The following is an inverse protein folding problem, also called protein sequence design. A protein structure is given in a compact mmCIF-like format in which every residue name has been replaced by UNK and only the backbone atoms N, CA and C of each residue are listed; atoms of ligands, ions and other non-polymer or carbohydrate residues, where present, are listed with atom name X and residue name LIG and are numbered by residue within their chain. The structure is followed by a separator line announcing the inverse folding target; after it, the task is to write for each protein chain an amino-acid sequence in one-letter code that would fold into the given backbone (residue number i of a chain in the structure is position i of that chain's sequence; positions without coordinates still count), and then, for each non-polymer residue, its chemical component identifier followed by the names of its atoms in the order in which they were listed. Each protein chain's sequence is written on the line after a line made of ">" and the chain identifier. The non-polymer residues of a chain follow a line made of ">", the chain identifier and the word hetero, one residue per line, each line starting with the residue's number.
data_IF_151146362852
#
_entry.id   IF_151146362852
#
_cell.length_a   1.000
_cell.length_b   1.000
_cell.length_c   1.000
_cell.angle_alpha   90.00
_cell.angle_beta   90.00
_cell.angle_gamma   90.00
#
_symmetry.space_group_name_H-M   'P 1'
#
loop_
_entity.id
_entity.type
_entity.pdbx_description
1 polymer ?
#
# COMPACT_ATOMS: atom_id res chain seq x y z
N UNK A 1 6.98 -49.28 52.41
CA UNK A 1 8.37 -50.19 52.17
C UNK A 1 8.29 -51.64 52.44
N UNK A 2 7.55 -52.09 51.58
CA UNK A 2 8.03 -53.61 51.00
C UNK A 2 8.37 -54.36 49.39
N UNK A 3 8.87 -55.18 49.52
CA UNK A 3 9.27 -55.21 47.78
C UNK A 3 10.78 -54.16 46.97
N UNK A 4 10.95 -53.82 46.35
CA UNK A 4 11.63 -52.58 45.41
C UNK A 4 10.90 -51.40 45.80
N UNK A 5 10.19 -50.73 46.55
CA UNK A 5 9.76 -50.05 46.64
C UNK A 5 10.59 -48.56 47.45
N UNK A 6 10.68 -47.20 46.96
CA UNK A 6 11.61 -46.56 47.66
C UNK A 6 10.93 -45.37 48.39
N UNK A 7 9.96 -45.29 48.32
CA UNK A 7 8.90 -44.86 49.43
C UNK A 7 7.52 -45.44 49.88
N UNK A 8 6.97 -45.18 51.16
CA UNK A 8 5.55 -46.10 51.27
C UNK A 8 4.40 -45.95 50.15
N UNK A 9 4.44 -47.12 49.72
CA UNK A 9 4.06 -47.21 48.26
C UNK A 9 3.80 -46.87 47.06
N UNK A 10 5.52 -46.33 46.90
CA UNK A 10 5.40 -45.72 45.49
C UNK A 10 7.19 -46.40 44.91
N UNK A 11 7.69 -46.02 43.93
CA UNK A 11 8.89 -46.64 43.36
C UNK A 11 9.08 -47.82 43.25
N UNK A 12 10.61 -47.78 43.03
CA UNK A 12 10.60 -49.60 41.72
C UNK A 12 10.09 -50.27 41.05
N UNK A 13 8.77 -51.49 41.50
CA UNK A 13 7.93 -51.50 40.62
C UNK A 13 6.88 -51.12 40.26
N UNK A 14 6.59 -50.07 41.62
CA UNK A 14 4.89 -49.17 41.84
C UNK A 14 4.95 -48.45 41.18
N UNK A 15 4.03 -47.58 41.51
CA UNK A 15 3.63 -46.05 40.56
C UNK A 15 4.38 -45.31 41.24
N UNK A 16 4.83 -44.21 40.12
CA UNK A 16 6.14 -43.22 40.36
C UNK A 16 5.59 -41.98 41.41
N UNK A 17 6.79 -41.85 42.43
CA UNK A 17 6.92 -41.04 43.17
C UNK A 17 6.12 -39.81 43.21
N UNK A 18 5.54 -38.64 44.16
CA UNK A 18 5.14 -37.62 43.85
C UNK A 18 6.44 -36.90 44.55
N UNK A 19 7.05 -35.04 44.36
CA UNK A 19 7.80 -34.36 44.62
C UNK A 19 7.39 -34.33 46.33
N UNK A 20 8.98 -34.98 46.35
CA UNK A 20 9.29 -34.86 47.96
C UNK A 20 9.63 -36.29 48.71
N UNK A 21 9.42 -37.01 47.99
CA UNK A 21 9.23 -38.41 48.47
C UNK A 21 10.28 -39.14 48.05
N UNK A 22 11.08 -40.36 48.98
CA UNK A 22 12.11 -41.38 48.41
C UNK A 22 12.28 -41.63 47.73
N UNK A 23 13.69 -41.64 47.00
CA UNK A 23 13.65 -42.53 45.56
C UNK A 23 15.20 -43.07 45.28
N UNK A 24 15.51 -43.72 44.42
CA UNK A 24 17.04 -44.48 44.06
C UNK A 24 17.25 -43.92 42.86
N UNK A 25 16.36 -44.54 42.10
CA UNK A 25 16.64 -44.16 40.30
C UNK A 25 16.08 -43.04 40.16
N UNK A 26 16.36 -42.34 38.97
CA UNK A 26 15.44 -41.28 38.14
C UNK A 26 13.88 -41.63 37.94
N UNK A 27 13.53 -42.59 37.22
CA UNK A 27 12.37 -43.47 37.32
C UNK A 27 11.70 -43.99 38.10
N UNK A 28 11.93 -43.67 39.09
CA UNK A 28 10.84 -43.59 40.75
C UNK A 28 10.19 -42.44 40.92
N UNK A 29 10.77 -40.95 40.24
CA UNK A 29 9.66 -39.72 40.46
C UNK A 29 8.85 -39.47 39.21
N UNK A 30 8.17 -39.01 39.52
CA UNK A 30 6.96 -38.61 38.18
C UNK A 30 7.35 -37.67 37.79
N UNK A 31 8.31 -36.96 38.30
CA UNK A 31 9.06 -35.82 37.01
C UNK A 31 10.75 -36.46 36.73
N UNK A 32 10.99 -37.62 36.43
CA UNK A 32 11.92 -38.42 36.32
C UNK A 32 13.21 -37.73 36.76
N UNK A 33 13.56 -36.75 38.42
CA UNK A 33 14.35 -36.41 38.98
C UNK A 33 14.32 -37.02 40.00
N UNK A 34 15.62 -37.29 40.61
CA UNK A 34 15.65 -37.64 41.67
C UNK A 34 16.98 -36.91 41.93
N UNK A 35 17.13 -36.48 42.85
CA UNK A 35 18.19 -35.72 43.87
C UNK A 35 18.12 -35.94 45.52
N UNK A 36 19.70 -35.94 45.59
CA UNK A 36 19.88 -36.55 47.16
C UNK A 36 18.59 -37.36 48.07
N UNK A 37 18.57 -38.45 46.98
CA UNK A 37 17.57 -39.55 47.30
C UNK A 37 15.78 -39.24 47.32
N UNK A 38 15.68 -38.21 46.71
CA UNK A 38 14.52 -37.54 47.00
C UNK A 38 13.83 -36.61 45.66
N UNK A 39 12.83 -37.10 45.23
CA UNK A 39 12.01 -36.73 44.36
C UNK A 39 11.76 -35.20 44.22
N UNK A 40 12.13 -34.40 43.43
CA UNK A 40 12.57 -33.14 43.05
C UNK A 40 11.55 -32.58 42.25
N UNK A 41 11.26 -31.40 42.13
CA UNK A 41 10.47 -30.51 41.40
C UNK A 41 11.23 -30.37 39.82
N UNK A 42 10.77 -30.96 38.76
CA UNK A 42 11.28 -30.38 37.79
C UNK A 42 11.41 -29.09 37.50
N UNK A 43 12.41 -28.96 36.28
CA UNK A 43 12.70 -27.39 36.29
C UNK A 43 13.25 -27.27 34.99
N UNK A 44 13.45 -26.33 34.24
CA UNK A 44 13.61 -25.95 32.69
C UNK A 44 15.22 -26.04 32.82
N UNK A 45 15.66 -26.30 33.60
CA UNK A 45 17.65 -26.26 33.98
C UNK A 45 18.12 -27.40 34.15
N UNK A 46 17.06 -28.94 34.50
CA UNK A 46 17.66 -30.35 35.21
C UNK A 46 18.47 -30.70 34.07
N UNK A 47 18.24 -30.69 32.69
CA UNK A 47 19.17 -31.47 32.14
C UNK A 47 18.08 -32.93 31.36
N UNK A 48 16.63 -32.86 32.12
CA UNK A 48 15.87 -33.77 31.79
C UNK A 48 14.70 -33.78 31.38
N UNK A 49 14.73 -34.14 30.36
CA UNK A 49 12.86 -33.83 29.62
C UNK A 49 12.00 -34.19 30.93
N UNK A 50 11.38 -33.33 31.30
CA UNK A 50 10.00 -33.55 31.68
C UNK A 50 9.05 -32.29 31.89
N UNK A 51 8.11 -32.79 32.72
CA UNK A 51 6.95 -31.79 32.86
C UNK A 51 6.21 -30.41 31.67
N UNK A 52 5.94 -31.12 30.94
CA UNK A 52 5.47 -30.37 29.72
C UNK A 52 6.63 -29.93 28.40
N UNK A 53 7.80 -30.38 28.85
CA UNK A 53 9.13 -29.82 28.14
C UNK A 53 8.93 -30.79 26.79
N UNK A 54 9.07 -29.82 25.74
CA UNK A 54 9.17 -30.26 24.68
C UNK A 54 10.76 -31.01 23.87
N UNK A 55 11.76 -30.52 24.39
CA UNK A 55 12.72 -30.86 24.56
C UNK A 55 13.72 -31.07 25.68
N UNK A 56 15.15 -31.60 25.87
CA UNK A 56 15.44 -31.27 27.07
C UNK A 56 15.74 -29.91 27.48
N UNK A 57 15.06 -29.25 28.78
CA UNK A 57 15.53 -27.79 29.49
C UNK A 57 14.48 -27.33 28.49
N UNK A 58 13.66 -27.53 27.45
CA UNK A 58 13.06 -26.26 27.04
C UNK A 58 12.05 -26.39 26.31
N UNK A 59 10.70 -25.87 25.66
CA UNK A 59 9.55 -25.50 25.19
C UNK A 59 8.18 -25.98 26.29
N UNK A 60 7.01 -26.22 25.93
CA UNK A 60 6.07 -26.21 26.91
C UNK A 60 5.41 -24.83 27.30
N UNK A 61 5.04 -24.63 28.43
CA UNK A 61 3.81 -23.38 28.86
C UNK A 61 4.80 -22.67 29.67
N UNK A 62 5.54 -23.37 30.39
CA UNK A 62 6.41 -22.71 30.99
C UNK A 62 8.07 -22.50 31.57
N UNK A 63 8.70 -23.05 30.05
CA UNK A 63 9.90 -23.26 29.83
C UNK A 63 10.43 -22.09 28.83
N UNK A 64 11.43 -21.76 28.58
CA UNK A 64 11.67 -21.45 27.22
C UNK A 64 11.78 -21.61 25.93
N UNK A 65 11.24 -20.70 25.03
CA UNK A 65 11.24 -21.59 23.85
C UNK A 65 12.69 -22.28 23.33
N UNK A 66 12.76 -23.78 22.90
CA UNK A 66 13.57 -24.16 22.46
C UNK A 66 14.34 -23.54 20.87
N UNK A 67 16.06 -23.71 20.76
CA UNK A 67 16.32 -23.45 19.81
C UNK A 67 16.27 -24.20 18.37
N UNK A 68 16.86 -23.50 17.39
CA UNK A 68 16.96 -24.62 15.77
C UNK A 68 17.11 -26.05 16.17
N UNK A 69 16.47 -27.26 15.71
CA UNK A 69 17.07 -28.43 15.83
C UNK A 69 16.38 -29.22 16.89
N UNK A 70 15.74 -28.74 17.73
CA UNK A 70 15.74 -29.18 19.04
C UNK A 70 13.90 -29.48 18.35
N UNK A 71 13.59 -30.58 19.64
CA UNK A 71 12.33 -30.84 19.70
C UNK A 71 10.93 -29.98 19.70
N UNK A 72 9.58 -29.84 19.54
CA UNK A 72 8.55 -28.96 19.47
C UNK A 72 7.05 -29.72 19.21
N UNK A 73 5.94 -29.39 19.68
CA UNK A 73 4.89 -29.52 19.86
C UNK A 73 3.97 -28.63 19.25
N UNK A 74 4.54 -27.51 19.41
CA UNK A 74 3.83 -26.15 18.25
C UNK A 74 4.70 -25.24 18.30
N UNK A 75 4.37 -24.11 17.98
CA UNK A 75 4.98 -22.89 17.10
C UNK A 75 5.53 -22.18 18.60
N UNK A 76 4.72 -22.97 19.77
CA UNK A 76 5.16 -21.69 20.81
C UNK A 76 6.79 -22.19 21.55
N UNK A 77 6.54 -23.17 21.23
CA UNK A 77 7.94 -24.11 21.72
C UNK A 77 9.29 -23.68 21.19
N UNK A 78 9.33 -23.08 19.81
CA UNK A 78 10.08 -22.50 19.12
C UNK A 78 10.46 -21.16 19.27
N UNK A 79 11.88 -20.83 19.51
CA UNK A 79 12.60 -19.01 18.97
C UNK A 79 12.28 -18.85 17.76
N UNK A 80 11.95 -19.81 16.98
CA UNK A 80 11.44 -19.05 15.43
C UNK A 80 10.04 -18.36 15.38
N UNK A 81 8.96 -19.33 16.57
CA UNK A 81 8.25 -19.53 16.02
C UNK A 81 7.86 -20.54 15.19
N UNK A 82 8.52 -21.63 14.53
CA UNK A 82 8.13 -22.55 13.14
C UNK A 82 8.78 -23.55 13.79
N UNK A 83 7.58 -24.78 13.90
CA UNK A 83 7.65 -26.19 14.24
C UNK A 83 6.87 -26.81 13.30
N UNK A 84 8.28 -27.53 12.60
CA UNK A 84 7.48 -28.19 11.15
C UNK A 84 8.21 -29.82 11.47
N UNK A 85 7.34 -30.21 11.49
CA UNK A 85 8.21 -32.17 11.73
C UNK A 85 8.12 -32.40 12.96
N UNK A 86 7.88 -31.86 13.82
CA UNK A 86 8.30 -32.01 15.22
C UNK A 86 9.37 -31.58 15.86
N UNK A 87 10.01 -30.58 15.13
CA UNK A 87 12.11 -29.77 15.39
C UNK A 87 11.33 -28.37 14.86
N UNK A 88 11.81 -27.65 15.57
CA UNK A 88 12.07 -26.42 15.65
C UNK A 88 13.16 -25.89 14.42
N UNK A 89 12.64 -25.23 13.28
CA UNK A 89 13.16 -25.09 11.87
C UNK A 89 14.11 -23.53 12.29
N UNK A 90 14.95 -23.04 11.52
CA UNK A 90 15.20 -21.99 11.89
C UNK A 90 14.54 -20.81 10.97
N UNK A 91 14.11 -18.95 11.38
CA UNK A 91 13.22 -18.23 10.82
C UNK A 91 13.90 -18.11 8.98
N UNK A 92 13.44 -18.14 8.38
CA UNK A 92 13.62 -17.62 6.84
C UNK A 92 12.25 -16.92 6.26
N UNK A 93 13.25 -15.87 5.74
CA UNK A 93 11.77 -14.77 5.01
C UNK A 93 11.51 -15.79 3.84
N UNK A 94 10.62 -16.85 3.98
CA UNK A 94 9.86 -17.20 3.11
C UNK A 94 9.23 -18.58 3.66
N UNK A 95 8.96 -18.67 5.00
CA UNK A 95 8.28 -19.92 5.83
C UNK A 95 7.00 -19.89 5.95
N UNK A 96 6.58 -18.73 6.29
CA UNK A 96 5.18 -18.46 5.78
C UNK A 96 4.88 -17.86 7.17
N UNK A 97 5.27 -17.51 8.28
CA UNK A 97 5.80 -17.54 9.17
C UNK A 97 6.20 -16.02 9.59
N UNK A 98 4.91 -14.70 10.26
CA UNK A 98 5.59 -14.04 10.41
C UNK A 98 6.82 -14.09 12.11
N UNK A 99 7.79 -13.55 11.82
CA UNK A 99 8.89 -14.21 12.77
C UNK A 99 10.19 -13.48 13.15
N UNK A 100 11.01 -13.80 13.74
CA UNK A 100 12.28 -12.72 13.97
C UNK A 100 11.95 -11.18 13.85
N UNK A 101 12.38 -10.82 13.12
CA UNK A 101 12.75 -9.02 13.20
C UNK A 101 11.84 -8.71 11.58
N UNK A 102 10.94 -9.03 11.01
CA UNK A 102 9.81 -9.22 9.79
C UNK A 102 9.03 -7.99 10.23
N UNK A 103 8.38 -7.42 9.62
CA UNK A 103 7.48 -7.03 9.89
C UNK A 103 5.75 -6.71 9.09
N UNK A 104 5.89 -7.82 8.01
CA UNK A 104 4.91 -8.90 7.90
C UNK A 104 5.17 -10.07 7.35
N UNK A 105 4.57 -10.91 6.86
CA UNK A 105 4.67 -12.26 7.13
C UNK A 105 6.18 -12.45 5.61
N UNK A 106 7.29 -12.97 6.46
CA UNK A 106 8.01 -13.10 5.11
C UNK A 106 8.66 -11.83 4.53
N UNK A 107 8.65 -10.78 5.39
CA UNK A 107 9.27 -9.51 4.55
C UNK A 107 9.84 -8.17 5.84
N UNK A 108 10.14 -7.47 5.68
CA UNK A 108 10.54 -6.49 6.11
C UNK A 108 11.94 -6.64 6.97
N UNK A 109 12.94 -6.08 8.09
CA UNK A 109 13.72 -5.33 8.79
C UNK A 109 14.70 -6.71 8.00
N UNK A 110 15.24 -7.65 8.11
CA UNK A 110 16.50 -8.23 7.76
C UNK A 110 16.07 -8.86 6.13
N UNK A 111 14.78 -8.38 6.34
CA UNK A 111 13.96 -9.82 4.74
C UNK A 111 13.62 -8.48 3.71
N UNK A 112 13.66 -9.56 2.96
CA UNK A 112 13.73 -8.30 1.59
C UNK A 112 12.03 -7.30 1.93
N UNK A 113 11.85 -6.37 1.24
CA UNK A 113 10.93 -5.64 1.59
C UNK A 113 9.59 -5.49 1.06
N UNK A 114 8.77 -5.36 2.39
CA UNK A 114 7.47 -5.28 2.01
C UNK A 114 6.61 -4.95 1.20
N UNK A 115 5.80 -5.65 -0.05
CA UNK A 115 5.17 -5.36 -1.08
C UNK A 115 4.20 -4.51 -0.25
N UNK A 116 3.39 -3.95 -1.78
CA UNK A 116 2.09 -2.72 -1.03
C UNK A 116 1.28 -3.48 -0.37
N UNK A 117 1.37 -2.47 1.19
CA UNK A 117 -0.17 -2.91 1.47
C UNK A 117 0.52 -3.96 2.91
N UNK A 118 1.38 -4.01 2.72
CA UNK A 118 1.72 -5.07 4.09
C UNK A 118 2.51 -4.31 4.90
N UNK A 119 2.22 -4.97 6.55
CA UNK A 119 3.33 -4.30 7.21
C UNK A 119 4.47 -3.52 7.45
N UNK A 120 4.93 -2.53 8.10
CA UNK A 120 5.61 -2.05 7.70
C UNK A 120 5.79 -1.24 9.29
N UNK A 121 7.34 -1.11 9.47
CA UNK A 121 7.43 0.03 10.69
C UNK A 121 8.38 0.87 10.54
N UNK A 122 9.26 1.02 9.77
CA UNK A 122 10.18 1.91 8.95
C UNK A 122 10.21 2.04 7.38
N UNK A 123 10.31 3.13 6.65
CA UNK A 123 10.34 2.87 5.32
C UNK A 123 11.30 2.18 4.26
N UNK A 124 12.64 1.23 5.00
CA UNK A 124 13.10 0.58 4.41
C UNK A 124 12.42 -0.60 4.13
N UNK A 125 11.36 -1.05 4.93
CA UNK A 125 10.41 -1.78 4.99
C UNK A 125 9.79 -1.92 3.73
N UNK A 126 9.60 -0.73 3.20
CA UNK A 126 8.61 -0.79 2.10
C UNK A 126 9.50 -0.06 0.71
N UNK A 127 10.37 0.89 0.76
CA UNK A 127 11.42 0.72 -0.30
C UNK A 127 11.94 0.11 -0.46
N UNK A 128 11.14 -0.15 -2.07
CA UNK A 128 12.33 -0.40 -3.20
C UNK A 128 12.74 0.64 -4.00
N UNK A 129 14.16 -0.08 -4.25
CA UNK A 129 15.09 1.19 -5.26
C UNK A 129 14.68 1.95 -6.14
N UNK A 130 12.92 1.42 -6.65
CA UNK A 130 12.04 1.95 -7.56
C UNK A 130 10.83 2.50 -7.74
N UNK A 131 10.35 2.76 -6.16
CA UNK A 131 9.12 3.25 -6.25
C UNK A 131 8.96 4.34 -5.57
N UNK A 132 8.12 5.44 -5.27
CA UNK A 132 7.02 5.92 -3.95
C UNK A 132 6.56 5.22 -3.49
N UNK A 133 6.71 4.62 -2.32
CA UNK A 133 6.40 3.51 -1.32
C UNK A 133 6.92 3.99 -0.11
N UNK A 134 6.21 4.39 0.96
CA UNK A 134 6.81 4.54 1.91
C UNK A 134 5.81 3.65 3.01
N UNK A 135 6.81 3.67 4.22
CA UNK A 135 5.65 2.99 4.81
C UNK A 135 4.76 4.14 6.14
N UNK A 136 3.49 3.92 5.94
CA UNK A 136 2.94 4.61 5.95
C UNK A 136 1.79 4.51 7.03
N UNK A 137 1.51 5.06 8.95
CA UNK A 137 0.60 4.68 9.44
C UNK A 137 0.75 2.24 9.12
N UNK A 138 2.15 2.16 8.93
CA UNK A 138 2.40 0.67 9.44
C UNK A 138 2.05 -0.16 8.46
N UNK A 139 1.60 0.41 7.45
CA UNK A 139 1.77 -0.27 6.07
C UNK A 139 2.36 0.36 5.01
N UNK A 140 3.15 -0.61 4.04
CA UNK A 140 3.92 -0.23 2.81
C UNK A 140 2.86 0.48 1.70
N UNK A 141 2.59 1.77 1.48
CA UNK A 141 1.66 2.60 0.42
C UNK A 141 2.51 3.28 -0.34
N UNK A 142 1.73 3.35 -1.33
CA UNK A 142 2.49 4.01 -3.18
C UNK A 142 1.62 5.60 -2.53
N UNK A 143 2.00 6.00 -3.12
CA UNK A 143 1.78 7.53 -2.94
C UNK A 143 2.05 8.38 -4.02
N UNK A 144 1.43 9.80 -4.40
CA UNK A 144 1.36 10.17 -5.64
C UNK A 144 2.93 11.01 -6.09
N UNK A 145 3.78 10.91 -7.86
CA UNK A 145 5.18 10.84 -7.55
C UNK A 145 5.68 12.92 -7.34
N UNK A 146 6.11 12.65 -6.69
CA UNK A 146 6.96 13.81 -6.27
C UNK A 146 6.24 14.60 -5.21
N UNK A 147 4.94 13.82 -4.52
CA UNK A 147 4.62 14.69 -3.88
C UNK A 147 5.29 14.73 -2.50
N UNK A 148 5.10 15.98 -2.28
CA UNK A 148 5.53 16.81 -0.84
C UNK A 148 4.57 16.38 0.26
N UNK A 149 3.15 16.61 0.00
CA UNK A 149 2.30 16.01 0.87
C UNK A 149 1.35 15.23 0.29
N UNK A 150 0.35 14.87 1.37
CA UNK A 150 -0.35 13.97 0.67
C UNK A 150 -1.65 13.54 1.74
N UNK A 151 -2.49 14.04 1.61
CA UNK A 151 -4.19 13.64 2.64
C UNK A 151 -4.76 12.66 1.93
N UNK A 152 -5.22 11.41 2.48
CA UNK A 152 -5.93 10.27 1.73
C UNK A 152 -7.09 10.49 1.91
N UNK A 153 -7.69 11.26 3.30
CA UNK A 153 -9.04 11.55 3.71
C UNK A 153 -10.25 9.95 3.47
N UNK A 154 -8.66 8.85 4.29
CA UNK A 154 -9.45 7.93 4.31
C UNK A 154 -9.53 7.40 6.26
N UNK A 155 -10.80 8.61 6.20
CA UNK A 155 -11.31 8.43 7.45
C UNK A 155 -10.38 9.33 8.85
N UNK A 156 -9.22 10.39 7.77
CA UNK A 156 -8.48 11.21 9.10
C UNK A 156 -8.30 11.93 7.81
N UNK A 157 -7.65 13.00 8.17
CA UNK A 157 -6.69 14.34 7.47
C UNK A 157 -5.29 13.82 8.33
N UNK A 158 -4.81 13.08 8.32
CA UNK A 158 -2.96 12.73 8.33
C UNK A 158 -2.60 13.04 7.17
N UNK A 159 -1.40 13.67 6.76
CA UNK A 159 -0.59 13.96 5.99
C UNK A 159 0.44 12.94 5.81
N UNK A 160 0.81 11.83 5.25
CA UNK A 160 1.22 10.69 5.03
C UNK A 160 2.54 10.91 4.61
N UNK A 161 3.43 11.77 4.10
CA UNK A 161 4.72 11.93 3.93
C UNK A 161 5.28 13.24 4.69
N UNK A 162 4.87 14.38 4.75
CA UNK A 162 5.58 15.66 5.24
C UNK A 162 5.31 15.67 6.92
N UNK A 163 4.22 15.12 7.79
CA UNK A 163 3.66 14.64 8.86
C UNK A 163 2.72 16.50 9.20
N UNK A 164 2.65 17.30 7.86
CA UNK A 164 1.94 18.12 7.81
C UNK A 164 0.35 18.05 8.29
N UNK A 165 0.00 17.41 9.32
CA UNK A 165 -1.18 16.67 9.77
C UNK A 165 -2.48 17.95 9.69
N UNK A 166 -3.57 17.65 8.84
CA UNK A 166 -4.83 18.00 9.09
C UNK A 166 -5.75 18.39 10.55
N UNK A 167 -6.42 18.95 10.69
CA UNK A 167 -7.36 19.10 11.85
C UNK A 167 -8.11 19.33 11.77
N UNK A 168 -9.85 18.45 12.14
CA UNK A 168 -11.07 18.71 11.97
C UNK A 168 -11.78 19.77 12.59
N UNK A 169 -12.59 20.72 11.62
CA UNK A 169 -12.92 21.76 12.21
C UNK A 169 -14.77 21.18 11.89
N UNK A 170 -15.30 22.30 12.77
CA UNK A 170 -16.68 21.50 13.16
C UNK A 170 -17.14 20.13 12.58
N UNK A 171 -16.22 19.28 13.39
CA UNK A 171 -16.45 17.34 13.15
C UNK A 171 -16.97 17.53 11.66
N UNK A 172 -16.35 17.63 10.29
CA UNK A 172 -16.36 17.06 8.93
C UNK A 172 -16.89 15.26 9.31
N UNK A 173 -17.03 14.53 8.25
CA UNK A 173 -18.14 13.41 7.96
C UNK A 173 -17.15 13.04 6.86
N UNK A 174 -16.37 11.53 6.84
CA UNK A 174 -15.82 10.57 6.26
C UNK A 174 -16.65 9.51 5.56
N UNK A 175 -16.93 9.72 4.56
CA UNK A 175 -17.97 8.89 4.01
C UNK A 175 -17.15 7.80 2.68
N UNK A 176 -18.47 6.64 2.53
CA UNK A 176 -17.81 5.94 1.24
C UNK A 176 -18.87 5.41 0.21
N UNK A 177 -18.88 5.55 -1.39
CA UNK A 177 -17.36 4.89 -1.03
C UNK A 177 -16.55 6.12 -1.51
N UNK A 178 -15.22 6.00 -1.14
CA UNK A 178 -14.25 6.99 -1.79
C UNK A 178 -13.57 6.91 -3.68
N UNK A 179 -12.65 7.79 -3.85
CA UNK A 179 -12.75 7.39 -5.52
C UNK A 179 -12.20 5.86 -6.12
N UNK A 180 -11.61 5.14 -5.17
CA UNK A 180 -11.16 4.26 -5.08
C UNK A 180 -12.11 2.66 -5.46
N UNK A 181 -13.49 3.31 -5.30
CA UNK A 181 -14.56 2.65 -4.94
C UNK A 181 -14.50 1.44 -4.27
N UNK A 182 -13.67 1.58 -3.14
CA UNK A 182 -13.21 0.82 -1.55
C UNK A 182 -12.89 2.57 -1.00
N UNK A 183 -12.88 2.29 0.47
CA UNK A 183 -12.70 3.41 1.31
C UNK A 183 -13.53 4.57 1.57
N UNK A 184 -12.97 5.52 1.75
CA UNK A 184 -13.75 7.33 2.58
C UNK A 184 -13.06 8.17 1.82
N UNK A 185 -14.19 9.60 1.60
CA UNK A 185 -14.10 10.43 1.23
C UNK A 185 -13.99 11.65 2.25
N UNK A 186 -13.92 12.66 2.24
CA UNK A 186 -14.01 13.73 3.23
C UNK A 186 -14.99 14.11 2.62
N UNK A 187 -16.71 14.12 3.29
CA UNK A 187 -17.70 15.47 2.76
C UNK A 187 -17.76 16.39 3.99
N UNK A 188 -17.87 17.70 3.80
CA UNK A 188 -17.97 18.54 4.17
C UNK A 188 -19.17 19.42 3.97
N UNK A 189 -19.81 19.53 5.02
CA UNK A 189 -21.53 20.16 4.94
C UNK A 189 -21.20 22.05 5.19
N UNK A 190 -21.29 22.87 4.50
CA UNK A 190 -21.13 24.14 4.14
C UNK A 190 -21.87 25.07 5.21
N UNK A 191 -23.19 24.74 5.79
CA UNK A 191 -24.14 25.36 6.33
C UNK A 191 -23.32 24.96 7.85
N UNK A 192 -22.93 24.40 7.79
CA UNK A 192 -21.93 23.69 9.39
C UNK A 192 -20.43 24.67 9.50
N UNK A 193 -20.30 25.43 8.41
CA UNK A 193 -18.93 25.86 8.26
C UNK A 193 -17.40 24.38 8.56
N UNK A 194 -17.50 23.50 7.90
CA UNK A 194 -16.91 22.33 7.79
C UNK A 194 -15.43 22.81 7.12
N UNK A 195 -14.54 22.39 7.81
CA UNK A 195 -12.97 22.04 6.86
C UNK A 195 -12.00 21.22 7.54
N UNK A 196 -11.02 21.07 6.96
CA UNK A 196 -10.30 20.59 7.23
C UNK A 196 -8.47 21.79 7.50
N UNK A 197 -7.88 21.50 8.50
CA UNK A 197 -7.25 23.26 8.98
C UNK A 197 -5.68 22.18 9.25
N UNK A 198 -5.06 23.00 8.29
CA UNK A 198 -3.06 22.98 8.47
C UNK A 198 -2.71 23.75 8.74
N UNK A 199 -2.45 24.33 10.29
CA UNK A 199 -1.85 25.25 10.78
C UNK A 199 -0.31 25.51 10.31
N UNK A 200 1.02 24.15 10.18
CA UNK A 200 2.08 24.84 9.58
C UNK A 200 1.73 24.18 8.40
N UNK A 201 2.90 24.78 7.78
CA UNK A 201 2.73 24.98 5.83
C UNK A 201 4.11 25.19 5.65
N UNK A 202 4.28 24.15 3.99
CA UNK A 202 5.81 24.99 3.64
C UNK A 202 5.55 26.28 2.56
N UNK A 203 6.11 27.41 2.83
CA UNK A 203 5.98 28.39 2.14
C UNK A 203 5.96 28.15 0.53
N UNK A 204 5.00 28.87 -0.23
CA UNK A 204 4.97 28.44 -1.38
C UNK A 204 5.15 30.11 -1.93
N UNK A 205 6.03 31.18 -1.60
CA UNK A 205 6.46 32.55 -1.66
C UNK A 205 7.77 31.72 -2.31
N UNK A 206 8.20 32.10 -3.96
CA UNK A 206 9.11 31.99 -4.74
C UNK A 206 9.48 30.60 -5.09
N UNK A 207 8.61 29.88 -5.25
CA UNK A 207 8.18 28.27 -5.44
C UNK A 207 7.47 28.25 -6.42
N UNK A 208 7.11 27.18 -7.53
CA UNK A 208 6.77 26.67 -8.38
C UNK A 208 5.91 25.29 -7.25
N UNK A 209 4.51 24.68 -7.59
CA UNK A 209 3.80 24.23 -6.66
C UNK A 209 3.07 23.41 -8.02
N UNK A 210 2.45 22.29 -7.36
CA UNK A 210 1.01 21.46 -7.58
C UNK A 210 0.34 21.49 -6.81
N UNK A 211 -1.26 21.47 -6.91
CA UNK A 211 -1.86 21.07 -5.60
C UNK A 211 -2.91 20.18 -6.52
N UNK A 212 -3.26 18.99 -6.35
CA UNK A 212 -4.25 18.13 -6.99
C UNK A 212 -5.08 17.31 -5.97
N UNK A 213 -6.20 16.67 -6.47
CA UNK A 213 -7.49 16.28 -5.87
C UNK A 213 -8.49 15.54 -6.45
N UNK A 214 -8.80 14.58 -5.80
CA UNK A 214 -10.65 14.12 -6.07
C UNK A 214 -11.25 15.36 -5.76
N UNK A 215 -12.57 15.50 -6.44
CA UNK A 215 -13.46 16.14 -6.31
C UNK A 215 -15.16 15.91 -6.45
N UNK A 216 -15.98 15.47 -5.64
CA UNK A 216 -17.40 15.08 -5.83
C UNK A 216 -18.79 15.75 -5.48
N UNK A 217 -18.29 17.07 -6.55
CA UNK A 217 -19.26 18.35 -6.02
C UNK A 217 -21.29 17.43 -6.23
N UNK A 218 -21.74 17.92 -4.56
CA UNK A 218 -22.95 17.04 -4.65
C UNK A 218 -23.78 18.47 -4.71
N UNK A 219 -23.49 19.72 -4.47
CA UNK A 219 -24.47 20.59 -5.03
C UNK A 219 -23.18 21.88 -6.14
N UNK A 220 -24.03 22.80 -6.32
CA UNK A 220 -23.69 23.72 -7.43
C UNK A 220 -24.49 24.64 -8.09
N UNK A 221 -23.64 25.85 -7.69
CA UNK A 221 -24.81 26.77 -7.51
C UNK A 221 -23.87 28.59 -7.97
N UNK A 222 -23.91 29.29 -9.67
CA UNK A 222 -23.27 29.97 -10.65
C UNK A 222 -23.63 31.27 -8.88
N UNK A 223 -23.74 31.54 -7.88
CA UNK A 223 -23.36 32.19 -7.00
C UNK A 223 -22.32 32.05 -5.74
N UNK A 224 -22.09 30.94 -5.68
CA UNK A 224 -21.41 30.53 -4.62
C UNK A 224 -19.95 30.08 -4.95
N UNK A 225 -19.14 30.06 -4.16
CA UNK A 225 -17.72 29.73 -3.84
C UNK A 225 -17.75 28.27 -3.22
N UNK A 226 -17.31 27.07 -3.59
CA UNK A 226 -16.85 26.11 -2.87
C UNK A 226 -14.66 26.47 -2.73
N UNK A 227 -14.58 26.47 -1.65
CA UNK A 227 -12.83 26.26 -1.43
C UNK A 227 -12.67 25.20 -1.66
N UNK A 228 -11.39 23.98 -2.02
CA UNK A 228 -10.60 23.51 -2.03
C UNK A 228 -9.74 23.20 -1.11
N UNK A 229 -8.78 24.22 -2.09
CA UNK A 229 -7.38 24.07 -1.14
C UNK A 229 -7.45 25.86 -0.92
N UNK A 230 -7.03 26.33 0.47
CA UNK A 230 -7.09 27.69 0.27
C UNK A 230 -6.19 28.15 1.25
N UNK A 231 -5.46 28.91 1.07
CA UNK A 231 -4.55 29.83 2.51
C UNK A 231 -4.97 31.53 2.04
N UNK A 232 -5.42 31.97 3.28
CA UNK A 232 -6.17 33.00 3.31
C UNK A 232 -5.01 33.85 4.04
N UNK A 233 -4.06 35.00 3.48
CA UNK A 233 -3.38 35.48 4.36
C UNK A 233 -3.80 37.11 4.60
N UNK A 234 -4.31 38.08 3.59
CA UNK A 234 -4.53 39.42 3.47
C UNK A 234 -5.38 39.11 2.43
N UNK A 235 -6.13 40.64 2.56
CA UNK A 235 -6.89 41.26 1.37
C UNK A 235 -6.15 41.91 0.21
N UNK A 236 -5.01 41.57 0.41
CA UNK A 236 -3.88 42.29 -1.02
C UNK A 236 -3.84 41.05 -2.30
N UNK A 237 -3.84 41.83 -3.47
CA UNK A 237 -3.86 41.01 -4.32
C UNK A 237 -2.47 40.27 -4.50
N UNK A 238 -2.51 38.81 -4.30
CA UNK A 238 -1.18 38.37 -4.77
C UNK A 238 -1.17 37.55 -3.65
N UNK A 239 -1.55 37.78 -2.64
CA UNK A 239 -1.73 37.29 -0.97
C UNK A 239 -1.76 36.12 -0.77
N UNK A 240 -3.26 35.36 -1.41
CA UNK A 240 -4.38 34.83 -0.88
C UNK A 240 -4.30 33.84 -2.11
N UNK A 241 -3.66 32.47 -1.44
CA UNK A 241 -3.85 30.81 -2.64
C UNK A 241 -5.87 30.47 -2.34
N UNK A 242 -6.09 30.54 -3.58
CA UNK A 242 -7.12 30.20 -3.38
C UNK A 242 -7.84 29.32 -4.83
N UNK A 243 -7.95 28.26 -4.45
CA UNK A 243 -8.43 26.70 -5.08
C UNK A 243 -9.73 26.63 -4.97
N UNK A 244 -10.60 26.51 -6.13
CA UNK A 244 -12.30 26.59 -5.68
C UNK A 244 -12.90 26.00 -6.52
N UNK A 245 -14.36 25.72 -6.73
CA UNK A 245 -15.05 25.58 -8.06
C UNK A 245 -15.85 27.40 -7.75
N UNK A 246 -15.64 28.11 -8.66
CA UNK A 246 -16.24 29.45 -8.58
C UNK A 246 -17.34 29.18 -9.67
N UNK A 247 -18.71 29.20 -8.80
CA UNK A 247 -19.57 28.55 -9.60
C UNK A 247 -20.61 27.52 -9.81
N UNK A 248 -19.75 26.63 -10.96
CA UNK A 248 -19.67 26.01 -11.65
C UNK A 248 -18.08 25.44 -12.31
N UNK A 249 -17.22 26.28 -12.30
CA UNK A 249 -16.04 26.19 -12.73
C UNK A 249 -14.96 25.96 -11.79
N UNK A 250 -13.76 25.17 -12.52
CA UNK A 250 -12.43 25.60 -11.61
C UNK A 250 -11.93 26.82 -11.59
N UNK A 251 -11.51 27.35 -10.59
CA UNK A 251 -10.38 28.34 -10.20
C UNK A 251 -9.05 27.86 -9.54
N UNK A 252 -7.97 28.84 -9.55
CA UNK A 252 -6.65 29.15 -9.29
C UNK A 252 -6.63 30.72 -9.20
N UNK A 253 -6.65 31.46 -7.76
CA UNK A 253 -6.55 32.78 -7.74
C UNK A 253 -5.42 33.15 -6.38
N UNK A 254 -4.67 33.85 -6.99
CA UNK A 254 -3.97 34.65 -5.55
C UNK A 254 -4.52 35.84 -5.14
N UNK A 255 -5.96 35.79 -5.23
CA UNK A 255 -6.98 36.94 -4.92
C UNK A 255 -6.65 38.35 -5.86
N UNK A 256 -7.81 38.47 -6.60
CA UNK A 256 -7.67 39.41 -7.69
C UNK A 256 -6.53 38.84 -8.84
N UNK A 257 -6.00 38.39 -8.72
CA UNK A 257 -5.38 37.56 -9.90
C UNK A 257 -5.30 35.83 -10.09
N UNK A 258 -5.98 35.73 -11.24
CA UNK A 258 -6.54 34.65 -11.06
C UNK A 258 -6.99 33.83 -12.24
N UNK A 259 -7.13 32.87 -12.25
CA UNK A 259 -7.77 32.16 -13.54
C UNK A 259 -8.97 31.27 -13.70
N UNK A 260 -9.92 31.03 -13.97
CA UNK A 260 -11.06 29.85 -14.52
C UNK A 260 -11.33 29.74 -15.06
N UNK A 261 -11.54 27.82 -15.30
CA UNK A 261 -11.78 27.25 -16.19
C UNK A 261 -13.26 27.58 -17.12
N UNK A 262 -13.02 26.67 -18.23
CA UNK A 262 -13.82 27.29 -19.09
C UNK A 262 -15.35 25.71 -18.92
N UNK A 263 -14.71 24.95 -18.65
CA UNK A 263 -15.57 23.46 -17.84
C UNK A 263 -16.58 23.55 -17.25
N UNK A 264 -17.85 23.29 -16.96
CA UNK A 264 -18.78 23.21 -16.46
C UNK A 264 -19.04 22.34 -15.63
N UNK A 265 -18.71 22.30 -14.40
CA UNK A 265 -18.58 20.99 -12.97
C UNK A 265 -20.14 20.71 -13.65
N UNK A 266 -20.77 19.26 -13.30
CA UNK A 266 -21.73 18.56 -13.02
C UNK A 266 -22.03 18.12 -11.61
N UNK A 267 -22.87 17.79 -11.17
CA UNK A 267 -22.88 17.33 -9.45
C UNK A 267 -23.02 15.74 -9.77
N UNK A 268 -22.67 14.99 -8.70
CA UNK A 268 -22.83 13.60 -8.36
C UNK A 268 -21.62 12.92 -9.22
N UNK A 269 -20.51 13.88 -9.69
CA UNK A 269 -19.69 13.22 -10.73
C UNK A 269 -18.29 13.12 -10.13
N UNK A 270 -17.49 12.38 -10.30
CA UNK A 270 -16.16 12.47 -9.64
C UNK A 270 -15.30 13.26 -10.95
N UNK A 271 -14.56 14.16 -10.35
CA UNK A 271 -13.22 14.77 -11.37
C UNK A 271 -12.14 15.15 -10.72
N UNK A 272 -10.35 14.90 -11.19
CA UNK A 272 -9.40 14.95 -10.76
C UNK A 272 -9.23 16.73 -11.43
N UNK A 273 -9.23 17.13 -10.25
CA UNK A 273 -9.26 18.65 -10.26
C UNK A 273 -7.36 19.09 -9.86
N UNK A 274 -6.72 19.37 -10.91
CA UNK A 274 -5.10 19.48 -10.57
C UNK A 274 -4.86 21.54 -11.02
N UNK A 275 -3.80 21.82 -9.83
CA UNK A 275 -3.75 23.17 -9.83
C UNK A 275 -2.32 23.50 -9.91
N UNK A 276 -1.26 24.45 -11.07
CA UNK A 276 -0.12 24.30 -11.40
C UNK A 276 0.69 25.47 -11.49
N UNK A 277 0.88 25.83 -10.39
CA UNK A 277 1.64 27.48 -10.65
C UNK A 277 3.50 27.55 -11.16
N UNK A 278 3.30 27.67 -11.70
CA UNK A 278 5.16 28.01 -12.26
C UNK A 278 5.74 29.26 -11.95
N UNK A 279 6.51 29.26 -10.69
CA UNK A 279 7.18 30.85 -10.09
C UNK A 279 7.76 31.43 -11.30
N UNK A 280 8.91 30.60 -11.93
CA UNK A 280 9.87 31.41 -12.92
C UNK A 280 8.79 31.85 -14.37
N UNK A 281 7.94 31.86 -14.88
CA UNK A 281 6.99 32.03 -16.08
C UNK A 281 5.72 32.55 -15.59
N UNK A 282 5.46 32.63 -13.98
CA UNK A 282 3.97 33.54 -13.25
C UNK A 282 3.20 32.83 -13.57
N UNK A 283 3.02 31.17 -14.03
CA UNK A 283 2.10 30.89 -14.92
C UNK A 283 0.98 30.03 -14.13
N UNK A 284 -0.16 30.39 -13.46
CA UNK A 284 -1.45 29.58 -12.87
C UNK A 284 -1.91 28.55 -14.18
N UNK A 285 -2.08 27.51 -14.20
CA UNK A 285 -2.86 26.68 -14.92
C UNK A 285 -3.98 25.43 -14.05
N UNK A 286 -5.01 25.56 -14.46
CA UNK A 286 -6.15 24.50 -13.92
C UNK A 286 -6.28 23.24 -14.60
N UNK A 287 -6.39 22.55 -14.54
CA UNK A 287 -6.68 21.32 -15.07
C UNK A 287 -7.79 20.33 -14.49
N UNK A 288 -8.30 20.00 -15.37
CA UNK A 288 -9.26 18.90 -14.91
C UNK A 288 -9.65 17.52 -15.59
N UNK A 289 -9.34 16.59 -15.28
CA UNK A 289 -9.49 15.08 -15.60
C UNK A 289 -8.25 15.10 -16.71
N UNK A 290 -7.33 15.85 -15.95
CA UNK A 290 -6.02 15.45 -16.75
C UNK A 290 -5.46 16.51 -17.61
N UNK A 291 -6.37 17.15 -18.12
CA UNK A 291 -6.50 18.12 -19.28
C UNK A 291 -6.27 19.41 -18.90
N UNK A 292 -5.59 20.38 -19.58
CA UNK A 292 -5.43 21.57 -19.21
C UNK A 292 -6.92 22.56 -19.73
N UNK A 293 -7.70 23.00 -18.43
CA UNK A 293 -9.01 23.60 -19.02
C UNK A 293 -8.77 25.31 -19.26
N UNK A 294 -7.82 25.75 -18.24
CA UNK A 294 -7.24 27.05 -18.41
C UNK A 294 -6.07 27.32 -18.30
N UNK A 295 -5.60 28.62 -18.59
CA UNK A 295 -3.82 29.47 -18.23
C UNK A 295 -3.80 30.59 -18.05
N UNK A 296 -3.16 31.06 -17.40
CA UNK A 296 -2.91 32.74 -17.37
C UNK A 296 -1.96 33.09 -16.63
N UNK A 297 -0.85 34.03 -17.47
CA UNK A 297 0.38 34.48 -16.37
C UNK A 297 -0.16 35.51 -15.81
N UNK A 298 -0.03 35.27 -13.93
CA UNK A 298 0.21 36.36 -13.26
C UNK A 298 0.65 37.44 -13.16
N UNK A 299 0.32 38.81 -12.62
CA UNK A 299 0.57 40.06 -12.93
C UNK A 299 1.82 39.96 -11.87
N UNK A 300 2.19 39.55 -10.43
CA UNK A 300 3.13 39.13 -10.20
C UNK A 300 3.17 37.79 -9.29
N UNK A 301 4.01 37.35 -8.67
CA UNK A 301 4.57 36.06 -8.21
C UNK A 301 3.69 35.80 -7.19
N UNK A 302 3.32 34.66 -6.60
CA UNK A 302 2.99 34.95 -5.25
C UNK A 302 3.46 35.55 -3.83
N UNK A 303 2.72 35.78 -2.94
CA UNK A 303 3.62 36.92 -2.26
C UNK A 303 2.91 36.84 -0.60
N UNK A 304 1.90 35.22 -0.46
CA UNK A 304 1.54 35.25 0.79
C UNK A 304 2.17 34.33 1.52
N UNK A 305 2.32 35.37 3.06
CA UNK A 305 3.48 34.48 3.90
C UNK A 305 2.72 34.51 5.35
N UNK A 306 1.36 34.66 5.38
CA UNK A 306 0.58 33.89 6.85
C UNK A 306 -0.65 33.30 5.95
N UNK A 307 -1.24 32.57 7.57
CA UNK A 307 -2.67 32.14 7.09
C UNK A 307 -2.32 30.80 7.54
N UNK A 308 -3.77 29.74 7.64
CA UNK A 308 -3.54 28.23 7.68
C UNK A 308 -4.34 27.71 6.30
N UNK A 309 -3.99 26.84 5.73
CA UNK A 309 -4.29 26.21 4.85
C UNK A 309 -5.51 25.33 5.42
N UNK A 310 -6.63 25.42 4.49
CA UNK A 310 -7.95 25.01 4.62
C UNK A 310 -8.30 23.97 3.27
N UNK A 311 -8.57 22.67 3.33
CA UNK A 311 -9.12 21.60 2.49
C UNK A 311 -10.75 21.57 2.63
N UNK A 312 -11.42 21.85 1.44
CA UNK A 312 -12.69 22.15 1.26
C UNK A 312 -13.48 20.96 0.02
N UNK A 313 -13.90 21.19 -0.06
CA UNK A 313 -15.37 20.42 -0.34
C UNK A 313 -14.87 19.07 -0.92
N UNK A 314 -16.35 18.23 -0.86
CA UNK A 314 -16.13 16.89 -0.93
C UNK A 314 -15.44 16.03 -2.04
N UNK A 315 -13.84 15.83 -1.01
CA UNK A 315 -12.86 15.52 -1.55
C UNK A 315 -11.89 14.63 -1.43
N UNK A 316 -11.32 13.77 -1.93
CA UNK A 316 -10.65 12.14 -1.54
C UNK A 316 -9.34 12.85 -2.57
N UNK A 317 -7.96 12.02 -1.72
CA UNK A 317 -6.47 12.22 -2.31
C UNK A 317 -6.23 13.24 -3.06
N UNK A 318 -5.91 14.15 -1.94
CA UNK A 318 -5.16 15.48 -1.65
C UNK A 318 -3.94 15.77 -1.74
N UNK A 319 -2.96 16.32 -2.78
CA UNK A 319 -1.41 16.09 -3.11
C UNK A 319 -1.21 17.07 -3.03
N UNK A 320 0.05 17.40 -2.76
CA UNK A 320 1.19 18.61 -2.50
C UNK A 320 2.47 18.92 -3.38
N UNK A 321 2.43 19.28 -4.38
CA UNK A 321 4.16 19.11 -4.58
C UNK A 321 4.95 20.14 -4.78
N UNK A 322 5.96 20.14 -4.59
CA UNK A 322 6.84 21.62 -4.33
C UNK A 322 7.34 22.14 -5.72
N UNK A 323 6.41 21.70 -6.64
CA UNK A 323 7.23 21.53 -8.14
C UNK A 323 5.77 21.96 -9.49
N UNK A 324 6.31 22.58 -10.49
CA UNK A 324 5.13 22.41 -11.76
C UNK A 324 5.37 20.96 -12.30
N UNK A 325 3.90 20.38 -11.85
CA UNK A 325 4.65 19.13 -12.66
C UNK A 325 3.86 19.43 -14.34
N UNK A 326 4.26 18.86 -14.77
CA UNK A 326 3.90 18.43 -16.83
C UNK A 326 2.99 18.20 -17.23
N UNK A 327 2.09 18.52 -18.19
CA UNK A 327 0.73 18.19 -18.40
C UNK A 327 0.50 16.75 -18.61
N UNK A 328 1.71 16.12 -19.15
CA UNK A 328 2.20 14.30 -19.26
C UNK A 328 1.80 13.88 -17.64
N UNK A 329 2.07 14.51 -16.43
CA UNK A 329 2.10 14.07 -15.40
C UNK A 329 0.54 14.02 -15.00
N UNK A 330 0.27 15.55 -14.78
CA UNK A 330 -1.01 15.44 -14.40
C UNK A 330 -2.21 14.49 -15.00
N UNK A 331 -2.33 14.35 -16.67
CA UNK A 331 -2.73 13.31 -17.43
C UNK A 331 -2.34 11.86 -16.66
N UNK A 332 -1.46 11.46 -16.54
CA UNK A 332 -1.12 10.32 -15.91
C UNK A 332 -1.63 9.92 -14.44
N UNK A 333 -2.08 11.42 -13.77
CA UNK A 333 -2.61 11.18 -11.90
C UNK A 333 -4.01 11.24 -12.03
N UNK A 334 -4.39 11.41 -13.10
CA UNK A 334 -5.78 11.74 -13.25
C UNK A 334 -6.10 10.21 -14.37
N UNK A 335 -5.60 9.93 -14.86
CA UNK A 335 -6.12 8.57 -16.04
C UNK A 335 -5.61 7.28 -15.84
N UNK A 336 -4.65 7.38 -15.13
CA UNK A 336 -3.92 5.89 -14.99
C UNK A 336 -4.59 4.66 -14.23
N UNK A 337 -4.77 3.88 -15.06
CA UNK A 337 -5.95 2.98 -14.68
C UNK A 337 -5.06 1.85 -13.93
N UNK A 338 -3.20 1.86 -13.67
CA UNK A 338 -2.74 1.05 -13.59
C UNK A 338 -1.58 0.92 -13.84
N UNK A 339 -0.41 0.77 -13.16
CA UNK A 339 0.86 0.37 -13.68
C UNK A 339 1.98 -0.33 -13.30
N UNK A 340 2.29 -1.16 -13.86
CA UNK A 340 3.11 -2.50 -13.09
C UNK A 340 4.50 -2.18 -13.44
N UNK A 341 5.37 -2.10 -12.94
CA UNK A 341 6.53 -1.78 -12.90
C UNK A 341 7.33 -3.29 -12.52
N UNK A 342 7.66 -3.66 -13.78
CA UNK A 342 8.51 -4.61 -14.21
C UNK A 342 9.95 -4.95 -13.35
N UNK A 343 10.36 -3.87 -12.42
CA UNK A 343 11.82 -3.68 -12.15
C UNK A 343 11.95 -4.42 -10.60
N UNK A 344 10.80 -4.68 -9.73
CA UNK A 344 10.96 -5.29 -8.65
C UNK A 344 10.29 -6.75 -8.55
N UNK A 345 10.28 -7.26 -7.75
CA UNK A 345 9.81 -8.63 -7.15
C UNK A 345 8.03 -8.69 -6.86
N UNK A 346 7.70 -7.46 -6.92
CA UNK A 346 6.05 -7.15 -6.83
C UNK A 346 5.76 -7.44 -8.14
N UNK A 347 4.68 -8.17 -8.12
CA UNK A 347 3.91 -8.19 -9.26
C UNK A 347 2.32 -7.68 -8.77
N UNK A 348 2.50 -5.87 -7.94
CA UNK A 348 1.69 -5.36 -7.77
C UNK A 348 1.50 -3.91 -8.62
N UNK A 349 0.30 -3.23 -8.76
CA UNK A 349 -0.21 -2.26 -9.54
C UNK A 349 0.26 -0.86 -8.83
N UNK A 350 1.46 -0.49 -9.01
CA UNK A 350 1.45 0.92 -8.63
C UNK A 350 0.59 1.75 -8.74
N UNK A 351 -0.47 1.99 -9.28
CA UNK A 351 -1.39 2.65 -10.12
C UNK A 351 -2.75 2.39 -8.95
N UNK A 352 -3.75 3.05 -9.04
CA UNK A 352 -4.93 3.43 -8.14
C UNK A 352 -5.99 2.25 -7.93
N UNK A 353 -5.47 1.21 -8.86
CA UNK A 353 -6.67 -0.01 -8.71
C UNK A 353 -6.02 -0.76 -7.61
N UNK A 354 -4.91 -1.14 -7.66
CA UNK A 354 -4.33 -1.64 -6.37
C UNK A 354 -4.60 -3.26 -7.00
N UNK A 355 -4.23 -3.47 -8.44
CA UNK A 355 -4.85 -4.57 -8.77
C UNK A 355 -3.39 -6.03 -8.34
N UNK A 356 -3.90 -6.93 -8.21
CA UNK A 356 -2.11 -7.56 -8.27
C UNK A 356 -2.62 -8.76 -9.60
N UNK A 357 -1.18 -8.66 -10.16
CA UNK A 357 -0.76 -9.18 -10.90
C UNK A 357 -0.34 -10.80 -10.97
N UNK A 358 -0.62 -11.82 -11.35
CA UNK A 358 0.08 -12.79 -11.37
C UNK A 358 1.41 -13.34 -12.67
N UNK A 359 2.28 -13.48 -12.09
CA UNK A 359 3.24 -13.53 -13.33
C UNK A 359 3.28 -15.54 -12.93
N UNK A 360 3.37 -16.28 -14.14
CA UNK A 360 3.65 -17.69 -14.19
C UNK A 360 4.31 -18.00 -15.75
N UNK A 361 5.61 -19.11 -14.92
CA UNK A 361 6.62 -19.40 -15.79
C UNK A 361 7.14 -18.56 -16.54
N UNK A 362 7.34 -17.25 -16.08
CA UNK A 362 8.41 -15.81 -16.20
C UNK A 362 9.90 -15.93 -15.67
N UNK A 363 10.55 -15.36 -15.88
CA UNK A 363 12.09 -15.07 -15.19
C UNK A 363 12.08 -13.42 -15.20
N UNK A 364 13.08 -13.02 -14.04
CA UNK A 364 13.57 -12.11 -14.52
C UNK A 364 14.47 -11.81 -15.37
N UNK A 365 14.72 -10.06 -16.16
CA UNK A 365 15.54 -10.51 -17.25
C UNK A 365 16.03 -8.42 -17.59
N UNK A 366 17.14 -8.21 -17.88
CA UNK A 366 17.34 -7.18 -18.19
C UNK A 366 16.05 -6.18 -19.15
N UNK A 367 15.77 -5.08 -18.14
CA UNK A 367 14.40 -4.36 -18.72
C UNK A 367 14.68 -3.00 -19.76
N UNK A 368 13.70 -2.41 -20.02
CA UNK A 368 14.29 -1.25 -21.06
C UNK A 368 14.99 0.22 -19.74
N UNK A 369 14.05 -0.39 -18.72
CA UNK A 369 14.38 0.35 -17.38
C UNK A 369 14.86 -0.86 -16.26
N UNK A 370 16.00 -0.94 -15.68
CA UNK A 370 16.69 -2.22 -14.41
C UNK A 370 16.51 -3.61 -15.86
N UNK A 371 14.81 -3.72 -14.80
CA UNK A 371 14.29 -5.24 -14.67
C UNK A 371 13.00 -5.46 -15.89
N UNK A 372 12.75 -6.33 -16.21
CA UNK A 372 11.15 -7.07 -17.00
C UNK A 372 11.14 -8.15 -16.81
N UNK A 373 10.03 -9.26 -17.61
CA UNK A 373 9.72 -10.07 -17.18
C UNK A 373 10.19 -10.63 -18.66
N UNK A 374 10.69 -12.42 -18.43
CA UNK A 374 11.62 -12.59 -19.60
C UNK A 374 9.94 -14.25 -19.74
N UNK A 375 9.47 -13.89 -20.95
CA UNK A 375 8.82 -14.79 -21.52
C UNK A 375 9.33 -16.31 -22.35
N UNK A 376 9.92 -17.50 -21.51
CA UNK A 376 10.45 -18.21 -22.54
C UNK A 376 9.90 -19.33 -22.52
N UNK A 377 8.68 -19.73 -22.14
CA UNK A 377 7.86 -20.78 -22.63
C UNK A 377 6.82 -20.47 -23.09
N UNK A 378 5.95 -21.52 -24.06
CA UNK A 378 4.24 -21.25 -23.93
C UNK A 378 3.84 -21.15 -23.44
N UNK A 379 3.68 -21.33 -22.24
CA UNK A 379 2.36 -21.70 -20.70
C UNK A 379 3.34 -19.92 -20.02
N UNK A 380 3.78 -19.39 -20.69
CA UNK A 380 4.27 -18.27 -19.69
C UNK A 380 3.51 -17.04 -20.09
N UNK A 381 3.33 -16.43 -19.07
CA UNK A 381 2.06 -15.40 -18.85
C UNK A 381 2.12 -14.43 -17.72
N UNK A 382 1.78 -13.55 -17.81
CA UNK A 382 1.22 -12.05 -16.76
C UNK A 382 0.49 -11.75 -16.70
N UNK A 383 -0.48 -12.15 -15.67
CA UNK A 383 -2.12 -12.15 -15.90
C UNK A 383 -2.63 -11.03 -14.74
N UNK A 384 -3.47 -10.13 -14.76
CA UNK A 384 -3.80 -9.08 -13.77
C UNK A 384 -4.95 -9.72 -14.03
N UNK A 385 -6.10 -9.84 -12.59
CA UNK A 385 -7.39 -9.88 -12.61
C UNK A 385 -8.46 -8.44 -11.66
N UNK A 386 -9.31 -8.13 -12.22
CA UNK A 386 -10.19 -6.54 -11.35
C UNK A 386 -10.35 -6.09 -12.30
N UNK A 387 -9.82 -5.64 -13.32
CA UNK A 387 -9.79 -4.18 -14.16
C UNK A 387 -11.49 -4.30 -14.59
N UNK A 388 -12.46 -3.77 -14.00
CA UNK A 388 -13.85 -3.65 -13.83
C UNK A 388 -14.09 -2.81 -15.26
N UNK A 389 -13.32 -1.72 -15.32
CA UNK A 389 -13.46 -0.78 -16.35
C UNK A 389 -13.47 -1.36 -17.36
N UNK A 390 -12.04 -2.57 -18.06
CA UNK A 390 -12.30 -2.90 -19.22
C UNK A 390 -13.36 -4.00 -19.45
N UNK A 391 -14.07 -4.20 -18.66
CA UNK A 391 -15.66 -5.21 -19.13
C UNK A 391 -16.49 -4.30 -19.22
N UNK A 392 -16.36 -3.56 -19.75
CA UNK A 392 -17.85 -2.52 -19.88
C UNK A 392 -17.22 -2.09 -21.22
N UNK A 393 -18.36 -2.45 -22.14
CA UNK A 393 -18.13 -2.75 -23.96
C UNK A 393 -18.38 -1.08 -24.59
N UNK A 394 -17.89 -0.32 -23.51
CA UNK A 394 -18.25 1.02 -24.18
C UNK A 394 -16.93 2.66 -23.66
N UNK A 395 -16.02 1.63 -23.47
CA UNK A 395 -14.96 2.46 -22.40
C UNK A 395 -13.92 2.40 -23.29
N UNK A 396 -13.19 3.42 -23.71
CA UNK A 396 -12.10 3.91 -24.58
C UNK A 396 -10.99 3.46 -23.53
N UNK A 397 -10.03 3.11 -23.58
CA UNK A 397 -8.55 3.13 -23.31
C UNK A 397 -7.64 3.16 -24.10
N UNK A 398 -6.10 3.67 -23.85
CA UNK A 398 -4.88 3.40 -24.37
C UNK A 398 -4.06 2.92 -23.18
N UNK A 399 -3.12 1.95 -23.77
CA UNK A 399 -1.90 1.18 -23.06
C UNK A 399 -0.50 1.67 -23.70
N UNK A 400 0.37 1.08 -22.81
CA UNK A 400 1.65 1.72 -23.18
C UNK A 400 2.39 0.57 -22.82
N UNK A 401 3.63 -0.13 -23.55
CA UNK A 401 4.36 -1.14 -22.59
C UNK A 401 5.75 -0.67 -23.73
N UNK A 402 7.21 -1.17 -23.19
CA UNK A 402 8.38 -1.39 -23.30
C UNK A 402 8.38 -2.56 -23.96
N UNK A 403 8.79 -3.40 -24.80
CA UNK A 403 8.80 -5.08 -25.23
C UNK A 403 10.22 -4.70 -25.98
N UNK A 404 10.62 -5.77 -25.54
CA UNK A 404 12.31 -6.41 -26.28
C UNK A 404 11.21 -7.99 -26.89
N UNK A 405 12.01 -7.87 -28.85
CA UNK A 405 11.56 -8.76 -29.28
C UNK A 405 12.64 -10.49 -28.58
N UNK A 406 13.13 -11.08 -28.68
CA UNK A 406 14.06 -12.36 -28.65
C UNK A 406 14.10 -12.84 -29.82
N UNK A 407 12.80 -13.67 -30.29
CA UNK A 407 13.19 -14.40 -31.34
C UNK A 407 11.78 -14.18 -32.37
N UNK A 408 12.03 -14.83 -33.14
CA UNK A 408 11.72 -14.43 -34.67
C UNK A 408 9.64 -15.02 -34.96
N UNK A 409 9.22 -15.78 -33.88
CA UNK A 409 8.25 -16.18 -33.74
C UNK A 409 7.01 -15.64 -33.64
N UNK A 410 5.83 -15.85 -33.74
CA UNK A 410 4.69 -14.99 -33.20
C UNK A 410 4.40 -15.06 -31.93
N UNK A 411 3.72 -14.33 -31.29
CA UNK A 411 3.79 -14.03 -29.67
C UNK A 411 2.72 -13.04 -29.27
N UNK A 412 1.77 -13.21 -27.89
CA UNK A 412 1.01 -12.40 -27.50
C UNK A 412 2.22 -11.60 -26.68
N UNK A 413 1.67 -10.08 -27.05
CA UNK A 413 2.05 -9.28 -25.43
C UNK A 413 1.12 -8.94 -24.96
N UNK A 414 -0.17 -8.60 -24.92
CA UNK A 414 -1.27 -8.18 -23.76
C UNK A 414 -2.53 -9.20 -24.64
N UNK A 415 -3.04 -9.82 -23.44
CA UNK A 415 -4.36 -10.86 -23.83
C UNK A 415 -5.43 -10.40 -22.56
N UNK A 416 -6.79 -9.87 -23.10
CA UNK A 416 -7.18 -9.40 -21.95
C UNK A 416 -8.60 -10.68 -22.07
N UNK A 417 -8.86 -11.71 -21.34
CA UNK A 417 -9.91 -12.71 -21.27
C UNK A 417 -11.11 -12.58 -20.27
N UNK A 418 -12.36 -13.35 -20.70
CA UNK A 418 -13.27 -12.85 -19.77
C UNK A 418 -13.12 -14.16 -18.98
N UNK A 419 -12.75 -15.11 -19.01
CA UNK A 419 -12.46 -16.43 -18.31
C UNK A 419 -10.98 -16.22 -17.33
N UNK A 420 -11.10 -16.51 -15.91
CA UNK A 420 -9.37 -16.73 -14.98
C UNK A 420 -8.70 -18.02 -15.94
N UNK A 421 -8.71 -18.92 -16.59
CA UNK A 421 -7.88 -19.50 -16.82
C UNK A 421 -7.62 -19.15 -18.09
N UNK A 422 -7.47 -17.84 -18.74
CA UNK A 422 -6.92 -17.01 -19.90
C UNK A 422 -8.15 -17.26 -21.02
N UNK A 423 -8.97 -18.16 -20.75
CA UNK A 423 -9.96 -18.56 -22.51
C UNK A 423 -10.97 -17.68 -22.71
N UNK A 424 -11.84 -17.61 -23.72
CA UNK A 424 -13.08 -16.81 -23.90
C UNK A 424 -13.01 -16.15 -24.84
N UNK A 425 -14.39 -15.19 -24.97
CA UNK A 425 -13.83 -13.85 -25.55
C UNK A 425 -13.08 -13.04 -25.17
N UNK A 426 -12.38 -12.50 -26.02
CA UNK A 426 -10.98 -11.82 -26.35
C UNK A 426 -11.55 -10.53 -26.46
N UNK A 427 -11.43 -9.25 -25.96
CA UNK A 427 -11.47 -7.91 -26.47
C UNK A 427 -10.30 -6.79 -27.44
N UNK A 428 -9.15 -7.14 -27.03
CA UNK A 428 -8.12 -6.88 -28.23
C UNK A 428 -6.77 -7.68 -27.74
N UNK A 429 -6.93 -8.93 -28.43
CA UNK A 429 -4.91 -9.06 -28.37
C UNK A 429 -3.99 -8.49 -28.95
N UNK A 430 -2.75 -7.80 -28.28
CA UNK A 430 -2.04 -7.17 -28.94
C UNK A 430 -0.66 -8.35 -29.11
N UNK A 431 0.00 -8.02 -30.35
CA UNK A 431 1.09 -9.45 -30.18
C UNK A 431 1.98 -9.15 -31.59
N UNK A 432 2.43 -10.06 -31.66
CA UNK A 432 3.58 -9.70 -33.13
C UNK A 432 2.90 -11.36 -33.99
N UNK A 433 3.20 -10.49 -35.10
CA UNK A 433 2.57 -11.85 -36.41
C UNK A 433 3.78 -12.78 -36.33
N UNK A 434 3.99 -13.59 -37.01
CA UNK A 434 4.98 -14.70 -37.44
C UNK A 434 6.44 -13.63 -38.45
N UNK A 435 5.82 -12.67 -38.56
CA UNK A 435 6.57 -12.08 -39.91
C UNK A 435 7.33 -11.41 -38.83
N UNK A 436 6.99 -11.11 -37.26
CA UNK A 436 7.44 -9.89 -36.39
C UNK A 436 7.00 -8.51 -36.32
N UNK A 437 5.50 -8.34 -37.28
CA UNK A 437 5.00 -6.98 -37.16
C UNK A 437 4.06 -7.19 -35.69
N UNK A 438 3.78 -5.67 -35.59
CA UNK A 438 3.30 -5.42 -33.83
C UNK A 438 1.54 -5.70 -34.93
N UNK A 439 0.59 -6.64 -34.14
CA UNK A 439 -0.83 -6.80 -34.34
C UNK A 439 -1.38 -5.72 -33.57
N UNK A 440 -2.79 -5.68 -33.56
CA UNK A 440 -3.31 -5.53 -32.51
C UNK A 440 -4.94 -5.88 -33.35
N UNK A 441 -5.34 -7.07 -33.10
CA UNK A 441 -6.91 -7.84 -33.41
C UNK A 441 -8.16 -7.80 -32.47
N UNK A 442 -9.16 -7.64 -32.77
CA UNK A 442 -10.12 -7.99 -31.67
C UNK A 442 -10.92 -9.66 -32.22
N UNK A 443 -10.52 -10.72 -31.26
CA UNK A 443 -11.08 -11.88 -31.22
C UNK A 443 -12.39 -12.08 -30.74
N UNK A 444 -13.35 -12.28 -31.74
CA UNK A 444 -14.55 -12.82 -31.87
C UNK A 444 -14.03 -14.34 -31.83
N UNK A 445 -14.99 -15.11 -31.55
CA UNK A 445 -15.27 -16.68 -31.63
C UNK A 445 -16.01 -16.73 -32.90
N UNK A 446 -15.40 -17.38 -33.95
CA UNK A 446 -16.25 -17.61 -35.40
C UNK A 446 -17.69 -18.60 -34.85
N UNK A 447 -18.77 -18.28 -34.54
CA UNK A 447 -20.08 -18.20 -34.97
C UNK A 447 -21.10 -17.61 -33.78
N UNK A 448 -20.75 -16.55 -33.91
CA UNK A 448 -21.56 -15.19 -33.60
C UNK A 448 -21.66 -14.04 -34.64
#
# INVERSE_FOLDING_TARGET
>A
MNGDETDIDCGGSCLTCAVGKNCTLTKDCDNLQCTNDICASATCNDTIKNNEETDVDCGGLNCSSCGTGKACSGAGDCVSKSCAFDICKDKTCSDGIMNGDETDIDCGGSCPVCGVYKMCKVDLDCITGCSNIACINGYCEPFPNEAYSFWRMENNAVDIISGLNGTDFNSPTYITPGITGGGYALKLIRSSYQYITIPTYKSFVNTSFTVEMWIYPTSLNNGYYYGLFTQYDTTSTDHSLVMLVRGVQLSLDFYNDGVTGTTSLTTYTWYHAAFVYDYPSKTQTVYLNGYQDASHVSNQPYLGTSGSINIGIYIDQVSLTMAPKSADDILNDATLASWHSFDCETSYDSGPNKLRGMAVDVTLAPGKVDQGLNFSLSSSYYQISGYVLLGIMSSSFSMSLWVQRTSTGGGTLVHYSTQTNGKGWCIVPIGFSSAGNIIATVWAPQNQ
#
